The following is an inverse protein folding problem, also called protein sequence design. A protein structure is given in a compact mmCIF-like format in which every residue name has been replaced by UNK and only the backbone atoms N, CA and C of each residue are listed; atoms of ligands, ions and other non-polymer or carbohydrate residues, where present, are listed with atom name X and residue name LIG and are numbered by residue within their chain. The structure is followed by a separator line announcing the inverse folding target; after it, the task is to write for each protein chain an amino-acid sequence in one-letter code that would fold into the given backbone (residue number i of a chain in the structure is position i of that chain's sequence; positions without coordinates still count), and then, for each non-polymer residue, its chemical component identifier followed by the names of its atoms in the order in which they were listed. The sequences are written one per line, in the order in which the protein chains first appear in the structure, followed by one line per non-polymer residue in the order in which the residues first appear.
data_IF_448420653109
#
_entry.id   IF_448420653109
#
_cell.length_a   1.000
_cell.length_b   1.000
_cell.length_c   1.000
_cell.angle_alpha   90.00
_cell.angle_beta   90.00
_cell.angle_gamma   90.00
#
_symmetry.space_group_name_H-M   'P 1'
#
loop_
_entity.id
_entity.type
_entity.pdbx_description
1 polymer ?
#
# COMPACT_ATOMS: atom_id res chain seq x y z
N UNK A 1 10.11 -34.62 15.01
CA UNK A 1 8.98 -34.01 14.89
C UNK A 1 9.18 -32.35 14.94
N UNK A 2 9.79 -31.64 13.46
CA UNK A 2 10.09 -30.57 13.74
C UNK A 2 8.67 -29.59 13.14
N UNK A 3 8.29 -28.93 13.65
CA UNK A 3 6.92 -27.69 12.79
C UNK A 3 7.74 -27.06 11.82
N UNK A 4 7.59 -26.48 10.69
CA UNK A 4 7.65 -25.79 10.17
C UNK A 4 6.91 -24.23 10.32
N UNK A 5 7.97 -23.39 10.40
CA UNK A 5 7.29 -21.80 10.85
C UNK A 5 6.90 -21.20 9.53
N UNK A 6 5.51 -21.53 8.76
CA UNK A 6 5.52 -20.79 7.94
C UNK A 6 4.97 -19.36 8.10
N UNK A 7 5.63 -18.73 7.38
CA UNK A 7 5.57 -17.37 7.22
C UNK A 7 4.65 -17.05 6.43
N UNK A 8 3.58 -17.02 7.25
CA UNK A 8 2.07 -15.72 6.33
C UNK A 8 2.36 -14.68 6.71
N UNK A 9 2.47 -14.07 5.19
CA UNK A 9 2.20 -12.87 4.92
C UNK A 9 0.63 -12.15 5.11
N UNK A 10 0.34 -11.82 5.96
CA UNK A 10 -0.76 -11.83 6.63
C UNK A 10 -0.94 -10.15 6.39
N UNK A 11 -1.93 -10.40 4.91
CA UNK A 11 -1.79 -8.53 5.32
C UNK A 11 -2.52 -8.50 6.38
N UNK A 12 -2.33 -6.78 7.10
CA UNK A 12 -2.77 -6.31 8.29
C UNK A 12 -3.81 -5.62 7.46
N UNK A 13 -4.91 -6.61 7.38
CA UNK A 13 -6.38 -5.92 7.59
C UNK A 13 -6.94 -5.27 8.51
N UNK A 14 -6.97 -4.00 8.18
CA UNK A 14 -7.86 -2.87 8.66
C UNK A 14 -9.38 -3.61 9.11
N UNK A 15 -9.44 -3.92 10.38
CA UNK A 15 -10.55 -4.18 10.93
C UNK A 15 -10.72 -3.23 11.90
N UNK A 16 -11.94 -1.97 11.19
CA UNK A 16 -12.57 -0.99 11.39
C UNK A 16 -13.47 -0.88 10.73
N UNK A 17 -14.88 -1.47 11.08
CA UNK A 17 -16.40 -1.69 10.23
C UNK A 17 -16.89 -0.20 9.70
N UNK A 18 -16.74 0.07 8.61
CA UNK A 18 -17.46 0.39 7.73
C UNK A 18 -19.05 -0.09 8.42
N UNK A 19 -20.25 1.59 8.26
CA UNK A 19 -21.63 1.22 7.86
C UNK A 19 -21.97 0.24 6.88
N UNK A 20 -23.15 -0.95 7.05
CA UNK A 20 -23.52 -1.41 5.36
C UNK A 20 -23.92 -0.53 4.67
N UNK A 21 -23.27 -0.14 3.46
CA UNK A 21 -24.00 0.54 2.63
C UNK A 21 -24.95 0.08 1.78
N UNK A 22 -26.35 0.10 1.58
CA UNK A 22 -27.71 0.44 1.09
C UNK A 22 -27.05 -0.34 0.23
N UNK A 23 -27.97 -1.77 -0.43
CA UNK A 23 -27.64 -2.65 -1.44
C UNK A 23 -27.86 -1.97 -3.12
N UNK A 24 -27.13 -2.01 -3.89
CA UNK A 24 -26.92 -2.39 -5.52
C UNK A 24 -27.19 -3.81 -5.87
N UNK A 25 -28.40 -4.16 -5.82
CA UNK A 25 -28.70 -5.28 -6.43
C UNK A 25 -27.85 -5.75 -7.78
N UNK A 26 -26.94 -6.38 -7.69
CA UNK A 26 -26.37 -6.52 -8.95
C UNK A 26 -27.01 -7.44 -9.91
N UNK A 27 -27.86 -7.36 -10.62
CA UNK A 27 -28.88 -8.28 -11.19
C UNK A 27 -28.08 -8.76 -12.37
N UNK A 28 -27.51 -10.08 -12.23
CA UNK A 28 -26.74 -11.00 -12.52
C UNK A 28 -27.67 -11.91 -13.29
N UNK A 29 -27.95 -11.20 -14.72
CA UNK A 29 -28.99 -11.57 -15.52
C UNK A 29 -28.69 -13.65 -16.11
N UNK A 30 -29.70 -13.87 -15.42
CA UNK A 30 -29.36 -15.41 -15.69
C UNK A 30 -30.71 -15.81 -16.32
N UNK A 31 -30.30 -15.33 -17.95
CA UNK A 31 -30.97 -16.06 -19.22
C UNK A 31 -30.51 -16.19 -19.96
N UNK A 32 -29.63 -17.34 -19.72
CA UNK A 32 -28.85 -18.29 -20.90
C UNK A 32 -29.74 -19.76 -21.34
N UNK A 33 -30.77 -19.57 -21.67
CA UNK A 33 -31.68 -20.72 -22.38
C UNK A 33 -30.82 -21.86 -22.92
N UNK A 34 -30.92 -22.81 -22.46
CA UNK A 34 -30.22 -23.97 -23.17
C UNK A 34 -30.64 -24.40 -24.24
N UNK A 35 -29.85 -24.33 -25.72
CA UNK A 35 -30.81 -24.62 -27.01
C UNK A 35 -31.45 -23.80 -27.65
N UNK A 36 -30.50 -23.32 -28.46
CA UNK A 36 -31.08 -22.68 -30.23
C UNK A 36 -29.80 -22.12 -30.80
N UNK A 37 -29.33 -23.23 -31.61
CA UNK A 37 -28.17 -22.88 -32.53
C UNK A 37 -29.08 -22.31 -34.19
N UNK A 38 -29.32 -21.07 -34.02
CA UNK A 38 -29.60 -20.95 -35.40
C UNK A 38 -28.51 -20.72 -36.29
N UNK A 39 -28.87 -21.60 -37.19
CA UNK A 39 -28.43 -22.00 -38.61
C UNK A 39 -27.97 -21.26 -39.18
N UNK A 40 -26.22 -20.69 -39.24
CA UNK A 40 -25.89 -19.22 -39.99
C UNK A 40 -26.51 -19.76 -41.54
N UNK A 41 -26.72 -18.96 -42.08
CA UNK A 41 -27.03 -18.97 -43.65
C UNK A 41 -25.24 -19.21 -44.39
N UNK A 42 -24.94 -20.53 -44.90
CA UNK A 42 -23.95 -21.29 -46.08
C UNK A 42 -23.41 -20.17 -46.57
N UNK A 43 -23.51 -19.09 -46.56
CA UNK A 43 -22.76 -18.17 -47.85
C UNK A 43 -21.89 -16.65 -47.15
N UNK A 44 -22.01 -16.69 -45.88
CA UNK A 44 -21.02 -15.41 -45.23
C UNK A 44 -19.36 -16.12 -45.05
N UNK A 45 -18.97 -16.45 -46.08
CA UNK A 45 -17.14 -16.48 -45.90
C UNK A 45 -17.35 -14.97 -45.38
N UNK A 46 -16.54 -14.78 -44.55
CA UNK A 46 -15.68 -13.42 -44.22
C UNK A 46 -14.77 -13.84 -45.47
N UNK A 47 -14.43 -13.27 -46.41
CA UNK A 47 -13.11 -13.37 -47.11
C UNK A 47 -11.97 -12.50 -46.30
N UNK A 48 -11.09 -13.27 -45.27
CA UNK A 48 -9.94 -13.23 -44.98
C UNK A 48 -9.11 -13.50 -46.27
N UNK A 49 -9.13 -12.52 -47.33
CA UNK A 49 -8.49 -11.82 -48.21
C UNK A 49 -6.96 -11.48 -46.95
N UNK A 50 -5.55 -11.46 -47.53
CA UNK A 50 -4.71 -11.21 -46.73
C UNK A 50 -4.77 -10.05 -46.20
N UNK A 51 -5.12 -9.50 -45.24
CA UNK A 51 -5.03 -7.89 -44.77
C UNK A 51 -3.74 -7.91 -44.58
N UNK A 52 -2.78 -7.03 -45.91
CA UNK A 52 -2.43 -6.31 -46.13
C UNK A 52 -1.92 -5.24 -45.12
N UNK A 53 -1.74 -5.31 -43.94
CA UNK A 53 -1.30 -3.99 -42.87
C UNK A 53 -0.66 -3.26 -43.95
N UNK A 54 -0.97 -2.02 -44.71
CA UNK A 54 -0.26 -1.31 -44.67
C UNK A 54 0.68 -0.63 -44.49
N UNK A 55 1.71 0.12 -44.25
CA UNK A 55 2.69 0.30 -43.00
C UNK A 55 1.92 1.33 -42.96
N UNK A 56 1.85 1.60 -41.58
CA UNK A 56 1.41 3.43 -41.50
C UNK A 56 2.46 4.26 -40.66
N UNK A 57 2.89 4.77 -41.69
CA UNK A 57 4.15 5.27 -41.32
C UNK A 57 3.27 6.42 -40.51
N UNK A 58 4.14 6.45 -38.96
CA UNK A 58 4.05 7.30 -37.96
C UNK A 58 3.75 6.51 -36.41
N UNK A 59 4.10 5.20 -36.59
CA UNK A 59 3.70 4.30 -35.27
C UNK A 59 5.41 4.63 -34.55
N UNK A 60 6.41 5.17 -34.98
CA UNK A 60 7.59 5.32 -34.18
C UNK A 60 7.81 6.64 -33.40
N UNK A 61 7.23 7.31 -33.93
CA UNK A 61 6.93 8.68 -33.02
C UNK A 61 6.41 8.62 -32.35
N UNK A 62 4.61 7.86 -32.61
CA UNK A 62 3.99 8.17 -31.99
C UNK A 62 4.29 6.82 -30.20
N UNK A 63 4.96 6.46 -30.89
CA UNK A 63 5.44 5.14 -29.48
C UNK A 63 6.23 5.94 -28.44
N UNK A 64 7.21 6.59 -29.25
CA UNK A 64 8.50 7.68 -28.39
C UNK A 64 7.62 8.57 -27.61
N UNK A 65 6.35 8.94 -28.38
CA UNK A 65 5.99 9.86 -27.36
C UNK A 65 4.90 9.45 -26.29
N UNK A 66 4.66 8.04 -26.54
CA UNK A 66 3.83 7.50 -25.69
C UNK A 66 4.76 7.11 -24.42
N UNK A 67 6.14 6.95 -24.76
CA UNK A 67 7.09 6.41 -23.85
C UNK A 67 7.53 7.31 -23.04
N UNK A 68 7.55 8.29 -23.24
CA UNK A 68 7.83 9.70 -22.55
C UNK A 68 7.22 10.04 -21.51
N UNK A 69 5.31 10.21 -22.42
CA UNK A 69 4.50 10.37 -21.40
C UNK A 69 4.38 9.29 -20.42
N UNK A 70 4.53 7.98 -20.40
CA UNK A 70 4.65 7.17 -19.31
C UNK A 70 5.58 7.08 -18.05
N UNK A 71 6.77 7.42 -18.63
CA UNK A 71 7.72 7.83 -17.88
C UNK A 71 8.24 9.29 -17.08
N UNK A 72 7.08 10.05 -18.05
CA UNK A 72 6.75 11.51 -16.99
C UNK A 72 5.78 10.65 -16.03
N UNK A 73 4.59 10.58 -16.65
CA UNK A 73 3.93 10.16 -15.45
C UNK A 73 4.57 9.32 -14.46
N UNK A 74 4.83 7.97 -14.36
CA UNK A 74 5.90 7.54 -13.95
C UNK A 74 6.74 8.57 -12.28
N UNK A 75 7.40 9.23 -13.28
CA UNK A 75 8.26 10.11 -12.18
C UNK A 75 7.65 10.86 -11.70
N UNK A 76 6.13 11.29 -12.12
CA UNK A 76 4.82 12.03 -11.16
C UNK A 76 4.72 11.54 -9.73
N UNK A 77 4.36 10.21 -10.22
CA UNK A 77 3.25 9.42 -9.06
C UNK A 77 4.57 9.27 -8.23
N UNK A 78 5.86 8.82 -8.88
CA UNK A 78 7.20 8.82 -7.93
C UNK A 78 7.64 9.63 -6.80
N UNK A 79 7.50 10.51 -7.58
CA UNK A 79 7.99 12.44 -6.36
C UNK A 79 6.65 12.48 -5.55
N UNK A 80 5.18 12.32 -5.84
CA UNK A 80 4.54 12.67 -5.18
C UNK A 80 4.25 11.10 -3.67
N UNK A 81 4.61 10.45 -4.19
CA UNK A 81 4.64 9.01 -3.12
C UNK A 81 5.51 9.47 -2.41
N UNK A 82 6.81 9.83 -2.58
CA UNK A 82 7.78 10.18 -1.66
C UNK A 82 7.94 11.07 -0.79
N UNK A 83 7.11 12.43 -1.54
CA UNK A 83 6.30 13.64 -0.54
C UNK A 83 5.74 12.90 0.46
N UNK A 84 4.70 12.19 0.11
CA UNK A 84 3.66 11.73 1.21
C UNK A 84 4.50 11.14 2.34
N UNK A 85 5.43 9.94 1.70
CA UNK A 85 5.89 9.21 2.69
C UNK A 85 7.14 9.88 3.08
N UNK A 86 7.57 10.69 2.83
CA UNK A 86 8.63 11.58 3.62
C UNK A 86 8.57 11.45 5.12
N UNK A 87 9.27 11.53 5.99
CA UNK A 87 9.58 12.19 7.61
C UNK A 87 9.46 13.70 7.38
N UNK A 88 9.25 14.15 8.40
CA UNK A 88 8.94 15.58 8.47
C UNK A 88 9.95 16.09 9.41
N UNK A 89 10.56 17.09 9.22
CA UNK A 89 11.72 17.49 10.38
C UNK A 89 11.06 17.55 11.87
N UNK A 90 12.23 16.78 12.48
CA UNK A 90 11.82 16.68 14.15
C UNK A 90 10.63 15.63 14.48
N UNK A 91 10.32 15.23 13.46
CA UNK A 91 8.83 14.23 13.45
C UNK A 91 9.61 12.86 14.30
N UNK A 92 8.67 12.54 15.35
CA UNK A 92 9.16 10.86 16.16
C UNK A 92 8.29 10.11 14.91
N UNK A 93 8.92 8.63 15.60
CA UNK A 93 8.39 7.19 14.52
C UNK A 93 6.96 7.10 14.79
N UNK A 94 6.24 7.15 15.66
CA UNK A 94 5.02 6.93 15.93
C UNK A 94 3.95 7.97 15.30
N UNK A 95 5.02 9.48 15.74
CA UNK A 95 3.81 10.45 14.61
C UNK A 95 4.13 10.66 12.89
N UNK A 96 5.13 9.75 12.95
CA UNK A 96 5.01 9.62 11.22
C UNK A 96 4.91 8.38 10.59
N UNK A 97 4.66 6.99 11.43
CA UNK A 97 4.03 5.71 11.22
C UNK A 97 2.35 6.28 11.05
N UNK A 98 1.87 7.31 12.35
CA UNK A 98 0.39 7.68 12.47
C UNK A 98 0.13 8.21 11.05
N UNK A 99 0.68 9.38 10.53
CA UNK A 99 0.10 10.59 9.85
C UNK A 99 0.74 9.56 8.42
N UNK A 100 1.25 8.59 8.21
CA UNK A 100 1.61 8.09 7.07
C UNK A 100 0.88 7.09 6.63
N UNK A 101 0.41 6.31 7.61
CA UNK A 101 -0.89 4.90 7.57
C UNK A 101 -2.08 5.49 7.29
N UNK A 102 -2.35 6.76 7.89
CA UNK A 102 -3.70 7.49 7.37
C UNK A 102 -4.17 7.26 5.73
N UNK A 103 -2.76 7.92 4.76
CA UNK A 103 -2.92 7.95 3.61
C UNK A 103 -2.49 6.81 2.78
N UNK A 104 -1.32 5.73 3.19
CA UNK A 104 -0.92 4.70 2.66
C UNK A 104 -1.20 3.53 3.47
N UNK A 105 -2.07 2.63 3.17
CA UNK A 105 -2.34 1.08 4.00
C UNK A 105 -0.87 0.49 3.96
N UNK A 106 -1.04 -0.25 5.16
CA UNK A 106 0.47 -1.10 5.09
C UNK A 106 0.19 -2.33 4.68
N UNK A 107 1.59 -2.70 4.08
CA UNK A 107 1.83 -3.98 3.49
C UNK A 107 2.26 -5.36 4.10
N UNK A 108 2.29 -5.45 5.41
CA UNK A 108 2.59 -6.55 6.15
C UNK A 108 3.70 -6.00 6.67
N UNK A 109 4.70 -5.86 6.20
CA UNK A 109 6.03 -5.34 6.60
C UNK A 109 6.35 -4.06 7.51
N UNK A 110 7.89 -3.98 7.64
CA UNK A 110 8.45 -2.80 8.33
C UNK A 110 8.85 -1.50 7.05
N UNK A 111 8.26 -1.70 6.03
CA UNK A 111 9.02 -0.80 4.84
C UNK A 111 8.71 0.58 5.24
N UNK A 112 7.62 1.18 5.84
CA UNK A 112 7.69 2.82 6.56
C UNK A 112 8.75 2.96 7.76
N UNK A 113 8.69 2.20 8.68
CA UNK A 113 9.84 1.79 9.54
C UNK A 113 11.01 1.75 8.97
N UNK A 114 11.56 1.07 8.46
CA UNK A 114 13.08 1.09 7.83
C UNK A 114 13.22 2.58 6.53
N UNK A 115 12.14 3.18 6.12
CA UNK A 115 12.55 4.01 5.43
C UNK A 115 12.55 5.47 6.66
N UNK A 116 11.86 5.93 7.76
CA UNK A 116 12.29 6.67 8.63
C UNK A 116 13.00 6.30 8.95
N UNK A 117 14.04 4.85 9.69
CA UNK A 117 15.19 4.76 10.14
C UNK A 117 16.09 5.10 9.42
N UNK A 118 16.33 4.79 8.07
CA UNK A 118 17.47 5.36 7.24
C UNK A 118 17.64 6.71 6.33
N UNK A 119 16.13 6.97 6.38
CA UNK A 119 16.42 8.92 6.32
C UNK A 119 16.68 9.96 7.62
N UNK A 120 16.13 9.24 8.91
CA UNK A 120 16.17 9.89 9.98
C UNK A 120 16.99 10.01 11.08
N UNK A 121 16.96 8.26 11.37
CA UNK A 121 17.73 7.84 12.34
C UNK A 121 18.70 6.57 11.99
N UNK A 122 19.50 6.81 11.02
CA UNK A 122 20.53 5.44 10.72
C UNK A 122 20.87 4.82 11.82
N UNK A 123 21.57 5.40 12.81
CA UNK A 123 21.99 5.02 13.54
C UNK A 123 21.56 3.73 14.72
N UNK A 124 20.02 3.49 14.47
CA UNK A 124 19.49 3.60 15.18
C UNK A 124 19.14 1.65 14.52
N UNK A 125 20.09 0.82 14.32
CA UNK A 125 20.55 -0.42 13.82
C UNK A 125 19.31 -1.54 14.27
N UNK A 126 19.34 -1.64 15.53
CA UNK A 126 18.69 -2.44 16.49
C UNK A 126 17.08 -1.84 16.63
N UNK A 127 16.62 -0.82 15.85
CA UNK A 127 15.26 -0.15 15.97
C UNK A 127 14.02 -1.42 15.51
N UNK A 128 14.10 -2.29 14.55
CA UNK A 128 13.45 -3.28 13.95
C UNK A 128 13.31 -4.47 14.74
N UNK A 129 14.46 -5.40 15.15
CA UNK A 129 14.25 -6.13 16.37
C UNK A 129 14.11 -5.55 17.95
N UNK A 130 13.72 -4.40 18.24
CA UNK A 130 13.20 -3.61 19.51
C UNK A 130 11.72 -3.67 19.00
N UNK A 131 11.38 -3.60 18.21
CA UNK A 131 9.69 -3.25 17.70
C UNK A 131 9.10 -4.76 17.64
N UNK A 132 10.10 -5.62 17.56
CA UNK A 132 9.66 -7.24 17.24
C UNK A 132 9.56 -7.55 18.33
N UNK A 133 10.18 -7.66 19.04
CA UNK A 133 10.14 -7.82 20.16
C UNK A 133 9.16 -7.00 21.50
N UNK A 134 8.80 -6.44 20.38
CA UNK A 134 7.94 -5.27 21.62
C UNK A 134 6.37 -6.17 20.87
N UNK A 135 5.99 -7.05 19.81
CA UNK A 135 4.95 -7.16 19.22
C UNK A 135 4.45 -6.31 17.90
N UNK A 136 5.48 -5.53 17.47
CA UNK A 136 5.18 -4.91 15.82
C UNK A 136 5.92 -5.48 14.82
N UNK A 137 5.49 -6.20 14.60
CA UNK A 137 6.10 -7.07 13.01
C UNK A 137 5.66 -6.17 11.97
N UNK A 138 4.37 -5.65 11.74
CA UNK A 138 4.68 -4.60 10.49
C UNK A 138 4.39 -3.05 10.98
N UNK A 139 4.60 -2.61 10.11
CA UNK A 139 4.13 -0.58 10.59
C UNK A 139 2.87 -0.74 11.19
N UNK A 140 2.39 -0.81 10.72
CA UNK A 140 0.36 -1.06 11.51
C UNK A 140 1.10 -1.23 13.12
N UNK A 141 1.19 -2.71 13.44
CA UNK A 141 1.55 -3.53 15.01
C UNK A 141 2.33 -2.34 15.49
N UNK A 142 3.43 -1.32 15.20
CA UNK A 142 4.16 -0.51 15.78
C UNK A 142 3.43 -0.08 16.79
N UNK A 143 1.86 1.06 16.11
CA UNK A 143 1.12 1.56 16.86
C UNK A 143 -0.27 0.92 17.31
N UNK A 144 -0.54 -0.44 16.96
CA UNK A 144 -1.49 -1.11 17.81
C UNK A 144 -0.71 -1.43 19.37
N UNK A 145 0.55 -2.69 19.39
CA UNK A 145 1.65 -3.44 20.02
C UNK A 145 2.80 -2.42 20.85
N UNK A 146 3.24 -1.49 20.49
CA UNK A 146 4.01 -0.20 20.98
C UNK A 146 4.41 0.77 21.44
N UNK A 147 3.56 1.74 20.60
CA UNK A 147 3.35 2.99 20.99
C UNK A 147 2.03 3.23 20.96
N UNK A 148 1.29 3.55 22.12
CA UNK A 148 -0.02 3.94 22.42
C UNK A 148 -0.22 5.32 22.22
N UNK A 149 -1.24 5.78 21.57
CA UNK A 149 -1.77 7.56 22.13
C UNK A 149 -1.82 7.81 23.09
N UNK A 150 -1.61 9.58 23.80
CA UNK A 150 -1.74 9.22 24.90
C UNK A 150 -3.74 10.22 25.12
N UNK A 151 -3.83 10.83 23.86
CA UNK A 151 -5.27 11.23 23.27
C UNK A 151 -5.69 10.70 22.49
N UNK A 152 -7.46 10.51 21.82
CA UNK A 152 -7.81 10.51 20.73
C UNK A 152 -7.70 11.51 19.77
N UNK A 153 -7.25 12.76 20.40
CA UNK A 153 -7.33 13.71 19.65
C UNK A 153 -6.37 13.94 18.20
N UNK A 154 -6.83 14.15 17.05
CA UNK A 154 -5.59 14.62 15.72
C UNK A 154 -4.85 16.33 16.71
N UNK A 155 -3.53 15.53 16.76
CA UNK A 155 -2.24 16.45 17.03
C UNK A 155 -1.17 16.75 16.48
N UNK A 156 -0.65 17.19 15.51
CA UNK A 156 1.17 17.82 15.02
C UNK A 156 2.19 17.01 16.31
N UNK A 157 2.65 16.32 15.69
CA UNK A 157 4.15 16.09 16.68
C UNK A 157 4.68 17.04 17.51
N UNK A 158 4.80 16.83 19.26
CA UNK A 158 5.33 18.09 19.56
C UNK A 158 6.97 17.85 19.42
N UNK A 159 7.44 17.06 18.49
CA UNK A 159 9.16 17.30 17.98
C UNK A 159 9.88 16.02 18.88
N UNK A 160 10.87 15.41 18.18
CA UNK A 160 12.26 15.10 18.64
C UNK A 160 13.01 15.64 18.23
N UNK A 161 14.33 14.91 18.91
CA UNK A 161 15.90 15.47 18.41
C UNK A 161 16.00 14.71 17.11
N UNK A 162 16.19 15.30 16.18
CA UNK A 162 16.97 14.85 15.05
C UNK A 162 17.57 13.26 14.81
N UNK A 163 16.97 12.86 14.01
CA UNK A 163 17.49 10.91 14.35
C UNK A 163 17.14 10.42 15.47
N UNK A 164 16.12 10.66 16.38
CA UNK A 164 15.11 10.01 17.41
C UNK A 164 14.64 9.08 16.86
N UNK A 165 14.82 7.93 17.67
CA UNK A 165 13.32 6.80 17.48
C UNK A 165 12.43 6.77 18.42
N UNK A 166 12.57 7.47 19.77
CA UNK A 166 11.63 7.70 20.94
C UNK A 166 10.24 8.64 20.51
N UNK A 167 9.50 8.21 21.42
CA UNK A 167 8.63 9.18 20.78
C UNK A 167 8.24 10.52 21.54
N UNK A 168 7.36 11.51 21.22
CA UNK A 168 7.05 12.83 21.71
C UNK A 168 5.67 12.14 22.83
N UNK A 169 6.03 13.52 23.46
CA UNK A 169 4.69 13.51 24.47
C UNK A 169 3.36 12.73 24.35
N UNK A 170 2.95 12.94 23.06
CA UNK A 170 1.68 11.91 22.44
C UNK A 170 1.52 10.90 22.66
N UNK A 171 3.09 10.56 22.73
CA UNK A 171 2.98 8.69 23.11
C UNK A 171 3.75 7.86 23.87
N UNK A 172 3.16 7.07 24.74
CA UNK A 172 3.66 6.44 25.55
C UNK A 172 3.70 4.99 25.27
N UNK A 173 5.35 4.27 25.67
CA UNK A 173 5.78 3.04 25.32
C UNK A 173 5.01 2.09 25.85
N UNK A 174 4.49 1.00 25.35
CA UNK A 174 3.87 -0.18 26.08
C UNK A 174 4.81 -1.00 26.67
N UNK A 175 5.20 -1.18 28.16
CA UNK A 175 5.80 -2.01 28.65
C UNK A 175 4.98 -3.04 28.90
N UNK A 176 6.00 -3.84 28.29
CA UNK A 176 5.47 -5.86 28.66
C UNK A 176 4.65 -6.04 29.82
N UNK A 177 3.54 -6.51 30.28
CA UNK A 177 3.37 -6.59 31.51
C UNK A 177 3.97 -8.55 31.42
N UNK A 178 4.88 -8.49 31.92
CA UNK A 178 5.20 -10.09 32.08
C UNK A 178 4.12 -10.89 33.08
N UNK A 179 3.41 -11.69 32.49
CA UNK A 179 2.13 -12.63 33.51
C UNK A 179 2.82 -13.62 32.93
#
# INVERSE_FOLDING_TARGET
MILDAGAGAGTCGVGAGAPPQPGVQSELSTDLRPGARRALPAAYRPGIGPVRSAPVRGLEEDAVSRDRIIAEAEGVVQDLAAAITAPRDRECLPCYLDRVLHEVSCDGTHALTRHYRDSTAPAATALLQRLSRAGGHCDCEVLFNVYWATSDHVRSCEGVRLGSTQPCDLWFRRRRRMW
#
